data_IF_566779715563
#
_entry.id   IF_566779715563
#
_cell.length_a   1.000
_cell.length_b   1.000
_cell.length_c   1.000
_cell.angle_alpha   90.00
_cell.angle_beta   90.00
_cell.angle_gamma   90.00
#
_symmetry.space_group_name_H-M   'P 1'
#
loop_
_entity.id
_entity.type
_entity.pdbx_description
1 polymer ?
#
# COMPACT_ATOMS: atom_id res chain seq x y z
N UNK A 1 -7.77 -29.18 23.50
CA UNK A 1 -8.01 -28.02 23.48
C UNK A 1 -6.99 -26.83 22.71
N UNK A 2 -5.56 -27.12 23.09
CA UNK A 2 -4.80 -26.51 22.38
C UNK A 2 -4.68 -26.24 20.52
N UNK A 3 -5.37 -27.48 20.32
CA UNK A 3 -5.23 -27.54 18.95
C UNK A 3 -5.93 -26.87 18.19
N UNK A 4 -7.51 -27.14 18.71
CA UNK A 4 -8.14 -26.29 18.35
C UNK A 4 -8.16 -24.90 18.13
N UNK A 5 -7.37 -24.11 19.26
CA UNK A 5 -6.93 -22.92 19.51
C UNK A 5 -6.22 -22.12 18.25
N UNK A 6 -5.35 -23.37 18.06
CA UNK A 6 -4.03 -22.82 17.23
C UNK A 6 -4.92 -23.03 15.44
N UNK A 7 -5.49 -23.95 15.34
CA UNK A 7 -6.47 -24.06 13.98
C UNK A 7 -7.07 -22.68 13.78
N UNK A 8 -7.75 -21.86 14.96
CA UNK A 8 -8.90 -20.88 14.67
C UNK A 8 -7.69 -19.83 14.35
N UNK A 9 -6.66 -19.42 15.09
CA UNK A 9 -6.06 -18.53 14.82
C UNK A 9 -5.39 -18.59 13.34
N UNK A 10 -4.69 -19.65 13.51
CA UNK A 10 -4.56 -19.67 12.10
C UNK A 10 -5.74 -19.66 10.72
N UNK A 11 -6.48 -20.10 10.76
CA UNK A 11 -7.34 -20.26 9.44
C UNK A 11 -7.85 -18.45 9.63
N UNK A 12 -7.95 -17.32 10.51
CA UNK A 12 -8.28 -16.07 10.92
C UNK A 12 -6.88 -15.56 10.12
N UNK A 13 -5.81 -15.94 10.49
CA UNK A 13 -4.91 -15.75 9.95
C UNK A 13 -3.96 -15.71 8.08
N UNK A 14 -4.73 -16.47 7.80
CA UNK A 14 -4.82 -16.86 6.10
C UNK A 14 -6.16 -16.01 5.69
N UNK A 15 -7.28 -15.92 6.20
CA UNK A 15 -7.94 -14.99 5.61
C UNK A 15 -7.75 -13.57 6.04
N UNK A 16 -7.19 -12.96 6.97
CA UNK A 16 -6.54 -11.69 7.46
C UNK A 16 -5.55 -11.51 5.97
N UNK A 17 -4.39 -12.81 5.80
CA UNK A 17 -3.55 -12.62 5.13
C UNK A 17 -3.92 -12.07 3.46
N UNK A 18 -5.30 -12.82 3.04
CA UNK A 18 -5.68 -12.67 1.78
C UNK A 18 -6.31 -11.22 2.09
N UNK A 19 -6.92 -10.79 2.88
CA UNK A 19 -7.73 -9.33 3.12
C UNK A 19 -6.57 -8.34 3.25
N UNK A 20 -5.62 -8.65 3.52
CA UNK A 20 -4.60 -7.38 3.37
C UNK A 20 -3.92 -7.31 1.53
N UNK A 21 -4.09 -8.05 0.99
CA UNK A 21 -3.74 -8.29 -0.27
C UNK A 21 -4.37 -7.31 -1.07
N UNK A 22 -5.53 -7.11 -0.71
CA UNK A 22 -6.71 -6.11 -1.74
C UNK A 22 -6.08 -4.40 -1.57
N UNK A 23 -5.57 -4.42 -0.81
CA UNK A 23 -4.74 -2.85 -1.07
C UNK A 23 -4.14 -3.21 -2.53
N UNK A 24 -3.63 -3.84 -3.08
CA UNK A 24 -3.14 -4.03 -4.60
C UNK A 24 -3.48 -3.38 -5.28
N UNK A 25 -4.96 -3.24 -5.17
CA UNK A 25 -6.00 -2.73 -6.11
C UNK A 25 -5.75 -1.29 -6.71
N UNK A 26 -5.09 -0.56 -5.17
CA UNK A 26 -4.96 0.77 -4.76
C UNK A 26 -3.75 1.29 -6.04
N UNK A 27 -2.43 0.62 -5.73
CA UNK A 27 -1.49 1.02 -6.58
C UNK A 27 -1.77 0.09 -8.03
N UNK A 28 -2.36 -0.47 -8.31
CA UNK A 28 -2.92 -1.03 -9.44
C UNK A 28 -3.45 -0.18 -10.81
N UNK A 29 -4.76 -0.01 -10.10
CA UNK A 29 -5.05 1.67 -10.68
C UNK A 29 -4.55 2.86 -10.65
N UNK A 30 -4.13 3.40 -9.56
CA UNK A 30 -2.91 4.19 -9.27
C UNK A 30 -2.37 4.49 -10.23
N UNK A 31 -1.12 3.22 -10.70
CA UNK A 31 0.14 3.24 -11.72
C UNK A 31 -0.71 3.39 -12.92
N UNK A 32 -1.82 2.76 -12.97
CA UNK A 32 -2.29 2.21 -14.46
C UNK A 32 -2.77 3.76 -14.79
N UNK A 33 -3.24 4.39 -14.75
CA UNK A 33 -3.27 6.00 -14.82
C UNK A 33 -2.15 6.93 -14.81
N UNK A 34 -1.11 6.54 -13.99
CA UNK A 34 0.62 7.28 -14.47
C UNK A 34 0.73 6.57 -15.81
N UNK A 35 0.97 5.60 -15.78
CA UNK A 35 1.62 4.72 -17.36
C UNK A 35 0.05 5.15 -18.36
N UNK A 36 -0.97 5.75 -18.35
CA UNK A 36 -1.74 5.98 -19.43
C UNK A 36 -1.27 7.30 -19.88
N UNK A 37 -1.10 8.31 -18.66
CA UNK A 37 -0.64 9.86 -18.99
C UNK A 37 0.88 9.99 -19.62
N UNK A 38 1.66 8.86 -19.13
CA UNK A 38 3.33 8.84 -19.14
C UNK A 38 3.12 8.53 -20.89
N UNK A 39 2.58 7.44 -21.68
CA UNK A 39 2.62 7.39 -22.54
C UNK A 39 1.97 8.36 -23.71
N UNK A 40 1.28 9.28 -23.29
CA UNK A 40 0.93 10.36 -23.59
C UNK A 40 1.58 11.46 -23.44
N UNK A 41 2.08 11.64 -22.64
CA UNK A 41 3.49 12.82 -22.79
C UNK A 41 4.32 12.72 -23.20
N UNK A 42 5.10 11.07 -23.48
CA UNK A 42 6.35 10.98 -24.32
C UNK A 42 5.70 11.48 -25.67
N UNK A 43 4.49 11.22 -26.32
CA UNK A 43 3.63 11.37 -27.66
C UNK A 43 3.97 13.15 -27.89
N UNK A 44 3.98 13.76 -27.14
CA UNK A 44 3.89 15.40 -27.19
C UNK A 44 5.54 15.57 -27.19
N UNK A 45 6.61 15.01 -26.60
CA UNK A 45 7.88 16.02 -26.33
C UNK A 45 8.56 14.26 -26.25
N UNK A 46 9.08 14.03 -27.35
CA UNK A 46 10.01 13.45 -28.12
C UNK A 46 11.97 13.00 -27.47
N UNK A 47 11.75 14.23 -27.76
CA UNK A 47 13.20 14.52 -27.36
C UNK A 47 13.18 14.84 -25.73
N UNK A 48 12.20 15.08 -24.99
CA UNK A 48 11.89 14.82 -23.25
C UNK A 48 11.19 13.89 -22.67
N UNK A 49 11.29 13.06 -23.04
CA UNK A 49 10.54 11.56 -23.18
C UNK A 49 11.14 11.16 -21.64
N UNK A 50 12.72 11.12 -21.78
CA UNK A 50 13.10 10.69 -20.11
C UNK A 50 12.73 11.40 -18.87
N UNK A 51 12.34 12.69 -18.95
CA UNK A 51 12.69 12.99 -17.50
C UNK A 51 11.01 12.76 -17.53
N UNK A 52 10.15 12.65 -18.55
CA UNK A 52 8.34 12.81 -17.93
C UNK A 52 8.39 11.04 -17.43
N UNK A 53 9.26 10.33 -18.29
CA UNK A 53 9.34 8.58 -17.56
C UNK A 53 9.75 8.68 -16.59
N UNK A 54 11.07 9.52 -15.84
CA UNK A 54 11.61 9.19 -14.71
C UNK A 54 10.76 9.73 -13.75
N UNK A 55 9.65 11.13 -13.80
CA UNK A 55 8.66 11.41 -13.11
C UNK A 55 7.69 10.43 -12.65
N UNK A 56 6.90 9.71 -14.01
CA UNK A 56 6.21 8.51 -13.63
C UNK A 56 6.77 7.78 -12.79
N UNK A 57 7.67 6.97 -13.02
CA UNK A 57 8.54 5.92 -12.47
C UNK A 57 8.68 6.09 -10.97
N UNK A 58 9.28 7.76 -10.79
CA UNK A 58 9.22 8.05 -8.93
C UNK A 58 7.51 8.05 -9.09
N UNK A 59 6.80 8.39 -9.06
CA UNK A 59 5.55 8.51 -8.34
C UNK A 59 5.25 7.36 -8.23
N UNK A 60 5.34 6.36 -8.86
CA UNK A 60 4.97 5.21 -9.54
C UNK A 60 4.87 4.27 -8.30
N UNK A 61 6.32 4.50 -8.03
CA UNK A 61 7.49 4.07 -7.34
C UNK A 61 6.61 4.22 -5.77
N UNK A 62 6.35 5.22 -5.08
CA UNK A 62 5.31 5.80 -4.08
C UNK A 62 4.20 5.08 -4.02
N UNK A 63 3.54 4.97 -4.88
CA UNK A 63 2.32 4.92 -5.19
C UNK A 63 2.40 3.17 -5.06
N UNK A 64 3.47 2.48 -4.98
CA UNK A 64 3.58 0.88 -4.98
C UNK A 64 3.52 0.48 -3.04
N UNK A 65 4.00 1.82 -2.57
CA UNK A 65 4.30 1.38 -1.28
C UNK A 65 3.17 0.64 -0.08
N UNK A 66 1.81 1.49 -0.55
CA UNK A 66 0.56 0.54 0.10
C UNK A 66 0.52 -0.78 -0.47
N UNK A 67 1.00 -1.25 -1.50
CA UNK A 67 1.06 -2.63 -1.90
C UNK A 67 1.81 -3.63 -1.18
N UNK A 68 3.27 -2.97 -1.02
CA UNK A 68 4.14 -3.21 -0.38
C UNK A 68 3.91 -3.78 1.56
N UNK A 69 3.52 -2.44 1.87
CA UNK A 69 3.15 -2.48 3.56
C UNK A 69 2.12 -3.94 4.11
N UNK A 70 0.91 -4.10 2.60
CA UNK A 70 0.16 -5.03 2.66
C UNK A 70 0.82 -6.38 2.61
N UNK A 71 1.81 -6.57 1.56
CA UNK A 71 2.42 -7.65 1.12
C UNK A 71 3.07 -8.56 2.10
N UNK A 72 4.10 -7.19 3.19
CA UNK A 72 4.45 -7.99 4.56
C UNK A 72 3.24 -8.28 5.49
N UNK A 73 2.88 -7.15 6.05
CA UNK A 73 1.66 -7.42 6.98
C UNK A 73 1.08 -9.52 6.72
N UNK A 74 0.52 -9.48 5.38
CA UNK A 74 0.08 -10.79 4.76
C UNK A 74 1.12 -12.08 4.62
N UNK A 75 2.48 -11.42 4.68
CA UNK A 75 4.03 -12.76 4.90
C UNK A 75 4.25 -12.85 6.28
N UNK A 76 4.07 -11.63 7.23
CA UNK A 76 3.75 -11.58 8.33
C UNK A 76 3.12 -13.18 9.39
N UNK A 77 1.40 -12.44 8.72
CA UNK A 77 0.67 -13.57 9.05
C UNK A 77 0.61 -15.16 9.14
N UNK A 78 1.67 -14.99 7.59
CA UNK A 78 1.72 -16.62 6.96
C UNK A 78 2.96 -17.15 7.44
N UNK A 79 3.86 -16.83 7.73
CA UNK A 79 5.36 -17.20 7.90
C UNK A 79 6.17 -16.67 9.28
N UNK A 80 5.48 -15.81 9.85
CA UNK A 80 5.97 -14.95 11.08
C UNK A 80 4.62 -15.08 12.18
N UNK A 81 3.98 -15.76 12.33
CA UNK A 81 2.46 -15.38 12.70
C UNK A 81 2.60 -15.03 14.31
N UNK A 82 2.76 -13.97 15.10
CA UNK A 82 2.91 -13.70 16.59
C UNK A 82 2.02 -14.01 17.14
N UNK A 83 0.48 -14.46 16.54
CA UNK A 83 -0.30 -14.91 17.77
C UNK A 83 -0.48 -16.47 17.91
N UNK A 84 0.37 -16.65 17.69
CA UNK A 84 -0.26 -18.35 17.82
C UNK A 84 0.96 -18.85 18.98
N UNK A 85 1.63 -18.19 19.64
CA UNK A 85 2.37 -18.05 20.94
C UNK A 85 1.76 -17.55 21.84
N UNK A 86 0.70 -16.52 21.56
CA UNK A 86 0.12 -15.45 22.90
C UNK A 86 -0.44 -16.35 23.47
N UNK A 87 -0.58 -15.99 25.11
CA UNK A 87 -2.04 -16.39 26.20
C UNK A 87 -3.30 -15.79 26.14
N UNK A 88 -4.04 -16.71 25.33
CA UNK A 88 -5.54 -15.44 25.12
C UNK A 88 -6.58 -16.72 24.30
N UNK A 89 -7.62 -16.25 24.24
CA UNK A 89 -8.77 -16.53 23.34
C UNK A 89 -8.53 -16.93 22.15
N UNK A 90 -8.44 -17.61 21.57
CA UNK A 90 -8.08 -18.15 20.17
C UNK A 90 -9.36 -17.38 19.49
N UNK A 91 -10.68 -17.38 19.64
CA UNK A 91 -11.08 -16.49 19.09
C UNK A 91 -11.23 -15.03 18.90
N UNK A 92 -10.48 -14.16 20.05
CA UNK A 92 -10.20 -12.92 19.85
C UNK A 92 -8.72 -13.11 18.94
N UNK A 93 -7.66 -13.78 19.34
CA UNK A 93 -6.42 -13.81 18.53
C UNK A 93 -6.90 -14.19 17.00
N UNK A 94 -7.88 -15.21 16.64
CA UNK A 94 -8.28 -15.01 15.20
C UNK A 94 -8.92 -13.92 14.58
N UNK A 95 -9.99 -13.07 15.41
CA UNK A 95 -9.98 -12.00 15.05
C UNK A 95 -9.57 -11.07 14.88
N UNK A 96 -8.55 -10.79 15.59
CA UNK A 96 -7.10 -9.86 15.12
C UNK A 96 -6.23 -10.33 14.20
N UNK A 97 -5.80 -11.16 13.78
CA UNK A 97 -5.44 -12.02 12.55
C UNK A 97 -6.57 -10.83 11.34
N UNK A 98 -7.52 -11.22 11.29
CA UNK A 98 -8.65 -10.73 10.10
C UNK A 98 -8.36 -9.52 9.95
N UNK A 99 -8.45 -8.48 11.69
CA UNK A 99 -8.45 -7.17 11.80
C UNK A 99 -7.47 -6.41 11.28
N UNK A 100 -6.13 -7.15 11.60
CA UNK A 100 -4.72 -6.74 10.93
C UNK A 100 -4.86 -6.89 9.19
N UNK A 101 -5.22 -8.08 8.67
CA UNK A 101 -5.81 -7.79 7.41
C UNK A 101 -6.48 -6.77 6.72
N UNK A 102 -7.67 -6.82 6.97
CA UNK A 102 -8.99 -5.52 6.78
C UNK A 102 -8.25 -4.38 6.84
N UNK A 103 -7.60 -3.91 7.89
CA UNK A 103 -7.11 -2.51 7.91
C UNK A 103 -6.34 -2.37 6.90
N UNK A 104 -5.54 -3.64 6.09
CA UNK A 104 -4.72 -2.52 5.04
C UNK A 104 -5.30 -2.57 4.19
N UNK A 105 -6.87 -2.69 3.97
CA UNK A 105 -7.17 -2.50 2.66
C UNK A 105 -7.60 -1.01 2.70
N UNK A 106 -7.08 -0.07 3.63
CA UNK A 106 -6.94 1.40 3.63
C UNK A 106 -6.01 1.80 2.76
N UNK A 107 -4.90 1.44 2.31
CA UNK A 107 -4.10 1.54 1.27
C UNK A 107 -4.24 1.62 -0.16
N UNK A 108 -5.92 1.51 -0.23
CA UNK A 108 -6.56 1.60 -1.69
C UNK A 108 -6.72 2.71 -2.06
N UNK A 109 -6.74 3.67 -1.14
CA UNK A 109 -7.05 5.02 -1.24
C UNK A 109 -5.50 6.01 -1.59
N UNK A 110 -4.69 5.34 -0.61
CA UNK A 110 -2.51 5.85 -0.99
C UNK A 110 -2.52 5.56 -2.01
N UNK A 111 -3.07 4.42 -2.66
CA UNK A 111 -2.34 4.02 -3.81
C UNK A 111 -2.72 4.51 -5.09
N UNK A 112 -4.41 4.89 -5.04
CA UNK A 112 -4.86 5.25 -6.44
C UNK A 112 -4.92 6.99 -6.01
N UNK A 113 -4.71 7.57 -4.90
CA UNK A 113 -4.57 8.53 -4.86
C UNK A 113 -2.98 9.43 -5.83
N UNK A 114 -1.51 8.51 -4.87
CA UNK A 114 -0.28 8.79 -5.51
C UNK A 114 -0.10 8.25 -6.70
N UNK A 115 -0.90 7.49 -7.47
CA UNK A 115 -1.19 7.22 -9.01
C UNK A 115 -1.58 8.25 -9.69
N UNK A 116 -2.49 8.64 -9.30
CA UNK A 116 -3.23 9.63 -9.87
C UNK A 116 -2.06 10.83 -9.80
N UNK A 117 -1.53 11.19 -8.76
CA UNK A 117 -0.54 12.47 -8.40
C UNK A 117 0.73 12.47 -9.26
N UNK A 118 1.20 11.00 -9.45
CA UNK A 118 2.30 10.51 -10.71
C UNK A 118 1.30 10.71 -11.97
N UNK A 119 0.15 10.38 -12.43
CA UNK A 119 -0.17 10.45 -14.05
C UNK A 119 -0.06 12.38 -14.15
N UNK A 120 -0.87 13.27 -13.12
CA UNK A 120 -0.68 14.74 -13.44
C UNK A 120 0.88 15.32 -13.11
N UNK A 121 2.00 14.69 -12.51
CA UNK A 121 3.15 14.79 -12.34
C UNK A 121 3.62 14.66 -13.83
N UNK A 122 3.14 13.51 -14.56
CA UNK A 122 4.05 12.93 -15.37
C UNK A 122 3.36 13.62 -16.79
N UNK A 123 2.10 14.49 -17.11
CA UNK A 123 1.55 14.82 -17.96
C UNK A 123 2.50 16.58 -17.97
N UNK A 124 1.96 17.18 -16.46
CA UNK A 124 2.51 18.28 -16.36
C UNK A 124 4.48 18.65 -17.03
N UNK A 125 5.24 17.80 -16.55
CA UNK A 125 6.41 17.64 -16.93
C UNK A 125 6.68 17.51 -18.79
N UNK A 126 5.82 16.41 -19.26
CA UNK A 126 5.86 16.36 -20.90
C UNK A 126 5.21 17.47 -21.55
N UNK A 127 4.35 18.41 -20.97
CA UNK A 127 4.21 19.81 -20.93
C UNK A 127 5.17 20.40 -20.84
N UNK A 128 5.50 20.95 -19.72
CA UNK A 128 7.32 21.94 -19.32
C UNK A 128 8.27 21.09 -18.50
N UNK A 129 9.18 20.63 -19.56
CA UNK A 129 10.50 19.90 -18.62
C UNK A 129 10.93 20.62 -18.38
N UNK A 130 11.26 21.89 -17.90
CA UNK A 130 12.07 22.83 -17.86
C UNK A 130 11.72 22.48 -16.14
N UNK A 131 10.20 22.66 -15.80
CA UNK A 131 10.04 22.78 -14.51
C UNK A 131 9.73 21.65 -13.50
N UNK A 132 10.06 20.50 -14.00
CA UNK A 132 10.22 18.97 -13.35
C UNK A 132 10.87 19.15 -11.91
N UNK A 133 11.70 19.65 -11.46
CA UNK A 133 12.20 19.91 -10.18
C UNK A 133 11.25 20.18 -9.22
N UNK A 134 10.50 21.54 -9.56
CA UNK A 134 9.10 21.82 -8.78
C UNK A 134 8.00 20.81 -8.69
N UNK A 135 7.74 20.42 -10.24
CA UNK A 135 6.46 19.70 -10.09
C UNK A 135 7.07 18.18 -9.37
N UNK A 136 8.25 17.61 -9.41
CA UNK A 136 8.31 16.48 -8.84
C UNK A 136 8.28 16.65 -6.94
N UNK A 137 8.87 18.37 -6.34
CA UNK A 137 8.60 18.05 -5.17
C UNK A 137 7.22 18.26 -4.82
N UNK A 138 6.33 19.18 -5.59
CA UNK A 138 5.18 19.16 -5.29
C UNK A 138 4.16 17.91 -5.20
N UNK A 139 4.20 17.41 -5.88
CA UNK A 139 4.04 15.80 -6.03
C UNK A 139 4.45 15.09 -4.86
N UNK A 140 5.28 15.05 -4.77
CA UNK A 140 6.24 13.73 -3.17
C UNK A 140 5.57 14.75 -2.02
N UNK A 141 5.10 15.87 -2.06
CA UNK A 141 4.64 16.64 -0.86
C UNK A 141 3.07 16.33 -0.83
N UNK A 142 2.33 16.00 -1.78
CA UNK A 142 1.17 15.25 -1.52
C UNK A 142 1.01 14.06 -1.62
N UNK A 143 2.05 13.27 -2.13
CA UNK A 143 1.75 12.44 -1.94
C UNK A 143 2.26 11.34 -0.84
N UNK A 144 3.05 12.02 0.06
CA UNK A 144 3.81 11.77 1.30
C UNK A 144 2.24 12.50 2.11
N UNK A 145 1.63 13.26 2.03
CA UNK A 145 0.10 13.25 3.19
C UNK A 145 -0.76 12.25 2.30
N UNK A 146 -0.75 12.15 1.40
CA UNK A 146 -1.73 11.07 1.14
C UNK A 146 -1.40 9.80 1.76
N UNK A 147 -0.14 9.38 2.08
CA UNK A 147 0.41 8.20 2.47
C UNK A 147 -0.33 8.04 4.10
N UNK A 148 -0.47 9.24 4.94
CA UNK A 148 -0.97 8.88 6.56
C UNK A 148 -1.73 8.02 6.73
N UNK A 149 -2.88 7.70 6.10
CA UNK A 149 -4.12 6.73 5.84
C UNK A 149 -3.55 5.12 6.03
N UNK A 150 -2.52 5.21 5.17
CA UNK A 150 -1.82 3.88 5.00
C UNK A 150 -1.23 3.34 6.26
N UNK A 151 -0.36 4.27 7.16
CA UNK A 151 0.72 4.10 8.12
C UNK A 151 -0.34 4.33 9.14
N UNK A 152 -1.34 4.51 9.39
CA UNK A 152 -2.34 4.48 10.50
C UNK A 152 -3.06 3.19 10.26
N UNK A 153 -3.56 2.37 9.02
CA UNK A 153 -4.02 1.28 9.07
C UNK A 153 -2.75 0.04 9.44
N UNK A 154 -1.34 0.39 8.55
CA UNK A 154 -0.16 -0.67 9.30
C UNK A 154 -0.01 -0.56 10.96
N UNK A 155 0.02 0.33 11.32
CA UNK A 155 -0.02 0.80 12.87
C UNK A 155 -1.56 0.12 13.70
N UNK A 156 -2.51 -0.05 13.31
CA UNK A 156 -3.39 -0.75 13.85
C UNK A 156 -3.13 -2.44 13.37
N UNK A 157 -2.56 -2.62 12.00
CA UNK A 157 -2.22 -4.20 12.36
C UNK A 157 -1.34 -4.91 13.25
N UNK A 158 0.17 -3.42 13.27
CA UNK A 158 0.55 -3.90 14.17
C UNK A 158 0.62 -3.88 15.96
N UNK A 159 -0.27 -3.04 15.86
CA UNK A 159 -0.91 -3.01 17.13
C UNK A 159 -1.79 -4.43 17.79
N UNK A 160 -2.52 -4.86 16.70
CA UNK A 160 -3.41 -6.16 16.85
C UNK A 160 -2.26 -7.37 16.75
N UNK A 161 -1.36 -7.27 15.92
CA UNK A 161 -0.30 -8.41 15.86
C UNK A 161 0.63 -8.47 17.15
N UNK A 162 1.15 -7.49 17.81
CA UNK A 162 2.10 -7.54 18.66
C UNK A 162 1.72 -6.91 19.75
N UNK A 163 1.29 -5.76 20.10
CA UNK A 163 0.86 -5.79 21.18
C UNK A 163 -0.82 -5.47 21.35
N UNK A 164 -1.61 -6.03 21.67
CA UNK A 164 -2.64 -6.82 21.46
C UNK A 164 -3.54 -6.23 22.53
N UNK A 165 -3.97 -4.98 23.13
CA UNK A 165 -4.85 -4.58 24.34
C UNK A 165 -5.57 -5.85 25.08
N UNK A 166 -6.37 -6.59 23.71
CA UNK A 166 -7.47 -7.61 23.86
C UNK A 166 -7.25 -8.95 24.23
N UNK A 167 -6.05 -9.41 24.76
CA UNK A 167 -5.50 -10.71 25.25
C UNK A 167 -4.97 -10.57 26.34
#
# INVERSE_FOLDING_TARGET
MSFERNALILAGSAIGAGFAMIAGIGPGIGQGLAAGKGAEAVSYNQKNSKKSTLVMLLGSAVAETSGILALVVALILLFMNPLIGVEGTGLVLAASAIGAGLSMIAGIGAGIGQGYAASKGTEAVGKRPKLQPAIVRTMFLGQAVAQTTGIYALIVALVLMFINPFV
#
